data_IF_679678163003
#
_entry.id   IF_679678163003
#
_cell.length_a   1.000
_cell.length_b   1.000
_cell.length_c   1.000
_cell.angle_alpha   90.00
_cell.angle_beta   90.00
_cell.angle_gamma   90.00
#
_symmetry.space_group_name_H-M   'P 1'
#
loop_
_entity.id
_entity.type
_entity.pdbx_description
1 polymer ?
#
# COMPACT_ATOMS: atom_id res chain seq x y z
N UNK A 1 9.64 -8.35 -9.01
CA UNK A 1 8.88 -9.22 -8.57
C UNK A 1 7.52 -8.70 -7.54
N UNK A 2 7.59 -7.71 -6.77
CA UNK A 2 6.67 -7.04 -6.02
C UNK A 2 5.59 -6.50 -6.73
N UNK A 3 6.22 -5.65 -7.84
CA UNK A 3 5.11 -5.09 -8.73
C UNK A 3 4.17 -5.76 -9.25
N UNK A 4 4.44 -7.19 -9.73
CA UNK A 4 3.87 -8.36 -10.44
C UNK A 4 2.40 -8.93 -9.62
N UNK A 5 3.11 -9.26 -8.40
CA UNK A 5 2.23 -9.84 -7.39
C UNK A 5 0.89 -8.89 -6.94
N UNK A 6 1.07 -7.45 -6.86
CA UNK A 6 0.35 -6.29 -6.30
C UNK A 6 -0.58 -6.17 -7.49
N UNK A 7 0.17 -5.86 -8.69
CA UNK A 7 -0.77 -5.77 -9.80
C UNK A 7 -1.44 -6.76 -10.38
N UNK A 8 -1.59 -8.39 -10.41
CA UNK A 8 -2.24 -9.20 -10.78
C UNK A 8 -3.12 -9.48 -9.22
N UNK A 9 -3.18 -9.68 -7.68
CA UNK A 9 -3.84 -9.11 -7.11
C UNK A 9 -5.14 -8.13 -6.91
N UNK A 10 -4.71 -6.91 -7.92
CA UNK A 10 -5.17 -5.73 -7.96
C UNK A 10 -6.60 -6.28 -9.27
N UNK A 11 -6.08 -6.73 -10.29
CA UNK A 11 -6.49 -6.72 -11.02
C UNK A 11 -7.34 -7.96 -11.25
N UNK A 12 -7.29 -8.96 -10.10
CA UNK A 12 -7.92 -10.11 -10.24
C UNK A 12 -9.46 -9.79 -9.07
N UNK A 13 -9.32 -8.76 -7.79
CA UNK A 13 -9.68 -8.72 -6.84
C UNK A 13 -10.87 -7.21 -7.40
N UNK A 14 -11.03 -6.83 -8.37
CA UNK A 14 -11.52 -5.69 -8.35
C UNK A 14 -12.94 -5.57 -9.31
N UNK A 15 -13.91 -5.15 -8.87
CA UNK A 15 -15.38 -6.20 -9.61
C UNK A 15 -15.62 -4.69 -10.98
N UNK A 16 -14.34 -4.20 -11.05
CA UNK A 16 -14.35 -2.43 -12.23
C UNK A 16 -13.59 -3.20 -13.29
N UNK A 17 -13.76 -2.75 -14.63
CA UNK A 17 -12.72 -3.05 -15.47
C UNK A 17 -11.63 -2.29 -15.61
N UNK A 18 -10.37 -3.54 -15.66
CA UNK A 18 -9.56 -3.53 -15.28
C UNK A 18 -8.46 -2.02 -16.29
N UNK A 19 -8.99 -0.97 -16.79
CA UNK A 19 -8.39 0.29 -16.80
C UNK A 19 -8.91 1.32 -15.75
N UNK A 20 -9.60 0.78 -15.37
CA UNK A 20 -10.17 1.49 -13.82
C UNK A 20 -9.17 1.17 -12.55
N UNK A 21 -9.38 -0.01 -12.43
CA UNK A 21 -8.33 -0.99 -11.82
C UNK A 21 -6.63 -0.56 -11.67
N UNK A 22 -6.33 -0.48 -12.80
CA UNK A 22 -4.84 0.36 -13.52
C UNK A 22 -4.60 1.22 -13.24
N UNK A 23 -5.42 2.27 -13.69
CA UNK A 23 -5.47 3.74 -13.29
C UNK A 23 -5.37 4.04 -12.04
N UNK A 24 -6.16 3.36 -10.83
CA UNK A 24 -6.46 3.58 -9.58
C UNK A 24 -5.22 2.91 -8.84
N UNK A 25 -4.38 1.96 -9.33
CA UNK A 25 -3.15 1.72 -8.33
C UNK A 25 -1.82 2.41 -8.99
N UNK A 26 -1.95 2.63 -9.98
CA UNK A 26 -0.92 3.28 -10.29
C UNK A 26 -1.21 5.17 -9.78
N UNK A 27 -2.22 5.44 -9.64
CA UNK A 27 -2.47 6.68 -8.68
C UNK A 27 -1.74 6.57 -7.63
N UNK A 28 -2.51 5.36 -6.07
CA UNK A 28 -1.81 5.52 -5.51
C UNK A 28 -0.13 5.30 -5.38
N UNK A 29 0.23 4.56 -5.97
CA UNK A 29 1.69 4.40 -6.16
C UNK A 29 2.53 6.00 -6.48
N UNK A 30 1.83 6.52 -7.23
CA UNK A 30 2.32 7.72 -7.95
C UNK A 30 2.37 9.27 -6.53
N UNK A 31 1.19 9.30 -5.83
CA UNK A 31 0.81 9.36 -4.76
C UNK A 31 1.62 9.00 -3.61
N UNK A 32 2.30 7.82 -3.29
CA UNK A 32 2.73 7.74 -2.48
C UNK A 32 4.14 7.97 -2.40
N UNK A 33 4.62 7.94 -4.15
CA UNK A 33 6.22 8.38 -4.15
C UNK A 33 6.09 9.75 -4.06
N UNK A 34 5.17 11.06 -4.08
CA UNK A 34 5.23 12.10 -4.19
C UNK A 34 5.52 12.55 -3.01
N UNK A 35 4.92 11.93 -1.76
CA UNK A 35 4.33 12.80 -0.61
C UNK A 35 5.58 12.09 0.15
N UNK A 36 6.30 10.63 0.09
CA UNK A 36 7.31 10.21 0.75
C UNK A 36 8.35 11.02 0.94
N UNK A 37 9.05 11.23 -0.27
CA UNK A 37 10.54 12.07 -0.04
C UNK A 37 10.26 13.38 0.44
N UNK A 38 8.92 14.09 0.28
CA UNK A 38 8.96 15.39 1.45
C UNK A 38 8.83 14.90 2.68
N UNK A 39 8.29 13.90 2.93
CA UNK A 39 7.92 13.16 4.66
C UNK A 39 9.53 13.03 5.43
N UNK A 40 10.13 12.07 4.50
CA UNK A 40 11.58 11.88 4.74
C UNK A 40 12.48 13.15 5.02
N UNK A 41 12.65 14.06 3.69
CA UNK A 41 13.02 15.42 4.28
C UNK A 41 13.02 16.48 5.21
N UNK A 42 11.46 15.89 5.49
CA UNK A 42 11.46 17.13 7.74
C UNK A 42 11.85 16.01 8.09
N UNK A 43 11.81 14.64 8.41
CA UNK A 43 11.65 14.38 8.86
C UNK A 43 13.66 13.49 9.63
N UNK A 44 14.26 13.69 7.91
CA UNK A 44 15.38 14.06 8.37
C UNK A 44 16.26 14.91 8.73
N UNK A 45 15.73 16.26 8.56
CA UNK A 45 15.94 17.36 9.11
C UNK A 45 15.48 17.70 10.63
N UNK A 46 14.52 17.43 11.04
CA UNK A 46 14.14 17.40 12.59
C UNK A 46 14.79 16.90 13.41
N UNK A 47 14.90 15.71 13.26
CA UNK A 47 15.19 14.63 14.20
C UNK A 47 16.82 14.39 14.02
N UNK A 48 16.70 13.08 13.25
CA UNK A 48 18.51 12.61 12.66
C UNK A 48 18.00 11.76 11.34
N UNK A 49 19.59 11.72 10.33
CA UNK A 49 19.25 10.94 9.05
C UNK A 49 18.90 10.01 9.33
N UNK A 50 18.35 9.04 10.48
CA UNK A 50 18.27 7.76 10.25
C UNK A 50 16.84 7.48 10.70
N UNK A 51 15.95 8.94 11.10
CA UNK A 51 14.44 8.88 11.49
C UNK A 51 13.88 8.54 10.14
N UNK A 52 14.26 8.38 9.31
CA UNK A 52 13.26 8.56 7.71
C UNK A 52 12.86 6.37 7.47
N UNK A 53 13.64 5.91 7.99
CA UNK A 53 14.39 4.64 7.65
C UNK A 53 13.00 3.75 8.65
N UNK A 54 13.29 4.71 10.16
CA UNK A 54 11.94 4.05 10.85
C UNK A 54 10.77 3.84 10.70
N UNK A 55 10.28 5.18 10.34
CA UNK A 55 9.24 5.36 9.91
C UNK A 55 8.67 4.75 8.42
N UNK A 56 9.70 4.74 7.64
CA UNK A 56 9.58 3.79 6.60
C UNK A 56 9.32 2.08 6.86
N UNK A 57 9.73 1.94 8.08
CA UNK A 57 9.73 0.48 8.34
C UNK A 57 8.25 -0.07 9.03
N UNK A 58 7.89 1.32 9.82
CA UNK A 58 6.53 1.22 10.59
C UNK A 58 5.25 1.27 9.36
N UNK A 59 5.40 2.30 8.73
CA UNK A 59 4.50 2.13 7.32
C UNK A 59 4.58 0.81 7.06
N UNK A 60 5.60 -0.16 6.27
CA UNK A 60 5.37 -1.11 5.86
C UNK A 60 4.51 -2.43 6.43
N UNK A 61 4.89 -2.28 8.07
CA UNK A 61 4.20 -2.89 9.01
C UNK A 61 2.89 -2.80 9.34
N UNK A 62 2.53 -1.32 9.17
CA UNK A 62 1.11 -0.95 9.41
C UNK A 62 0.53 -1.05 7.95
N UNK A 63 1.39 -1.83 6.46
CA UNK A 63 0.65 -2.29 5.64
C UNK A 63 0.42 -4.01 5.51
N UNK A 64 1.34 -4.55 6.17
CA UNK A 64 1.17 -5.86 6.35
C UNK A 64 0.20 -6.11 7.40
N UNK A 65 -0.14 -5.22 8.40
CA UNK A 65 -1.05 -5.71 9.38
C UNK A 65 -2.55 -5.19 8.40
N UNK A 66 -2.88 -4.35 7.75
CA UNK A 66 -3.78 -4.11 7.05
C UNK A 66 -4.18 -5.48 6.14
N UNK A 67 -2.58 -6.06 5.47
CA UNK A 67 -2.61 -6.97 4.52
C UNK A 67 -3.61 -8.19 5.53
N UNK A 68 -3.50 -8.53 6.31
CA UNK A 68 -3.42 -9.43 7.71
C UNK A 68 -4.76 -9.33 8.50
N UNK A 69 -5.52 -8.33 8.77
CA UNK A 69 -6.36 -7.80 8.96
C UNK A 69 -7.69 -8.22 7.41
N UNK A 70 -7.30 -7.72 6.83
CA UNK A 70 -8.13 -7.84 5.57
C UNK A 70 -8.48 -9.44 4.75
N UNK A 71 -7.45 -10.53 5.47
CA UNK A 71 -8.30 -11.48 4.92
C UNK A 71 -9.36 -11.95 5.75
N UNK A 72 -9.11 -11.79 7.33
CA UNK A 72 -10.19 -11.62 7.91
C UNK A 72 -11.60 -11.49 7.34
N UNK A 73 -11.51 -10.16 7.09
CA UNK A 73 -13.05 -9.68 6.11
C UNK A 73 -13.29 -10.13 5.47
N UNK A 74 -12.19 -10.54 4.33
CA UNK A 74 -13.11 -11.94 3.16
C UNK A 74 -13.17 -12.96 3.56
N UNK A 75 -12.89 -13.85 4.91
CA UNK A 75 -13.43 -15.23 5.07
C UNK A 75 -14.96 -14.98 5.47
N UNK A 76 -14.99 -13.75 6.00
CA UNK A 76 -16.83 -13.67 6.81
C UNK A 76 -17.34 -13.20 5.74
N UNK A 77 -17.26 -12.73 4.56
CA UNK A 77 -17.88 -12.58 3.57
C UNK A 77 -18.48 -13.88 2.69
N UNK A 78 -17.79 -14.91 2.45
CA UNK A 78 -17.62 -16.55 2.13
C UNK A 78 -19.12 -16.99 2.65
N UNK A 79 -19.40 -16.74 4.00
CA UNK A 79 -20.78 -17.18 4.58
C UNK A 79 -21.84 -16.96 4.43
N UNK A 80 -22.26 -16.09 3.31
CA UNK A 80 -23.31 -15.70 2.67
C UNK A 80 -23.61 -15.66 1.47
N UNK A 81 -22.92 -16.39 0.88
CA UNK A 81 -23.94 -17.15 -0.28
C UNK A 81 -24.11 -18.52 -0.28
#
# INVERSE_FOLDING_TARGET
MINTVLTTAVMGSAPVERSIASSSYSAVRFIGGAIAPWIAGVLAETYTASTPYYVGAAVVLAGMIILLLGRKHLVNIQAGH
#
